data_IF_159682519461
#
_entry.id   IF_159682519461
#
_cell.length_a   1.000
_cell.length_b   1.000
_cell.length_c   1.000
_cell.angle_alpha   90.00
_cell.angle_beta   90.00
_cell.angle_gamma   90.00
#
_symmetry.space_group_name_H-M   'P 1'
#
loop_
_entity.id
_entity.type
_entity.pdbx_description
1 polymer ?
#
# COMPACT_ATOMS: atom_id res chain seq x y z
N UNK A 1 4.48 -8.01 -5.59
CA UNK A 1 5.32 -6.43 -5.21
C UNK A 1 4.27 -5.55 -5.70
N UNK A 2 3.81 -4.79 -5.02
CA UNK A 2 2.58 -3.25 -5.55
C UNK A 2 3.80 -2.46 -5.01
N UNK A 3 3.40 -1.14 -6.13
CA UNK A 3 4.02 0.11 -6.30
C UNK A 3 2.83 1.04 -6.15
N UNK A 4 3.50 2.53 -6.08
CA UNK A 4 2.79 3.62 -5.54
C UNK A 4 1.17 3.28 -4.71
N UNK A 5 1.65 2.63 -3.41
CA UNK A 5 0.92 2.86 -2.07
C UNK A 5 0.60 3.60 -1.08
N UNK A 6 1.59 4.52 -1.16
CA UNK A 6 1.17 5.91 -0.64
C UNK A 6 0.49 7.24 -1.52
N UNK A 7 0.78 7.32 -2.69
CA UNK A 7 0.21 8.66 -3.48
C UNK A 7 0.14 9.53 -2.83
N UNK A 8 1.32 10.36 -2.75
CA UNK A 8 1.28 11.73 -1.49
C UNK A 8 0.50 11.43 -0.45
N UNK A 9 0.31 10.48 0.14
CA UNK A 9 -0.38 10.62 1.61
C UNK A 9 -2.00 10.35 1.67
N UNK A 10 -2.09 10.33 0.28
CA UNK A 10 -3.79 10.51 0.25
C UNK A 10 -4.21 8.79 0.75
N UNK A 11 -3.54 8.05 0.81
CA UNK A 11 -4.07 6.81 1.30
C UNK A 11 -4.49 6.26 2.71
N UNK A 12 -4.06 7.87 3.76
CA UNK A 12 -4.60 7.59 5.15
C UNK A 12 -5.87 8.36 4.68
N UNK A 13 -6.13 9.33 4.14
CA UNK A 13 -7.67 9.24 3.69
C UNK A 13 -8.45 8.69 3.62
N UNK A 14 -9.72 8.45 4.77
CA UNK A 14 -10.30 7.63 4.81
C UNK A 14 -11.98 7.48 4.47
N UNK A 15 -11.97 8.83 3.51
CA UNK A 15 -13.06 9.80 2.97
C UNK A 15 -12.28 9.98 1.39
N UNK A 16 -11.63 8.89 0.76
CA UNK A 16 -11.01 9.80 -0.48
C UNK A 16 -12.21 8.85 -1.70
N UNK A 17 -12.77 9.64 -2.25
CA UNK A 17 -13.06 9.38 -3.65
C UNK A 17 -12.64 8.54 -4.76
N UNK A 18 -11.17 8.80 -4.74
CA UNK A 18 -10.06 8.09 -5.89
C UNK A 18 -10.46 7.41 -5.60
N UNK A 19 -11.13 6.72 -6.60
CA UNK A 19 -10.75 5.20 -6.88
C UNK A 19 -9.67 4.24 -6.55
N UNK A 20 -8.46 4.69 -7.04
CA UNK A 20 -7.13 4.68 -7.00
C UNK A 20 -6.48 4.29 -6.09
N UNK A 21 -7.29 5.43 -5.01
CA UNK A 21 -6.66 5.43 -3.44
C UNK A 21 -7.04 4.36 -2.54
N UNK A 22 -8.60 4.10 -2.64
CA UNK A 22 -9.69 3.17 -2.29
C UNK A 22 -8.61 1.96 -3.00
N UNK A 23 -8.51 1.75 -4.01
CA UNK A 23 -7.96 0.32 -4.28
C UNK A 23 -6.61 -0.03 -3.41
N UNK A 24 -6.00 0.58 -3.54
CA UNK A 24 -4.47 0.65 -2.12
C UNK A 24 -4.66 0.32 -1.10
N UNK A 25 -5.46 1.13 -0.70
CA UNK A 25 -6.10 0.91 1.21
C UNK A 25 -7.01 -0.85 1.32
N UNK A 26 -7.94 -1.51 -0.02
CA UNK A 26 -7.72 -2.69 0.10
C UNK A 26 -7.18 -3.66 -0.50
N UNK A 27 -6.03 -3.21 -0.99
CA UNK A 27 -5.08 -4.33 -0.83
C UNK A 27 -4.02 -3.87 0.05
N UNK A 28 -3.83 -3.08 0.40
CA UNK A 28 -3.49 -2.93 1.98
C UNK A 28 -4.20 -4.09 3.13
N UNK A 29 -5.12 -3.99 3.25
CA UNK A 29 -6.28 -4.55 3.99
C UNK A 29 -6.32 -6.09 4.03
N UNK A 30 -6.04 -6.20 2.54
CA UNK A 30 -6.10 -7.78 1.77
C UNK A 30 -4.70 -8.56 1.88
N UNK A 31 -3.74 -7.76 2.25
CA UNK A 31 -2.50 -8.37 2.29
C UNK A 31 -2.72 -8.36 3.96
N UNK A 32 -2.64 -7.36 5.32
CA UNK A 32 -2.94 -7.68 6.39
C UNK A 32 -3.54 -8.94 6.70
N UNK A 33 -4.76 -8.92 6.35
CA UNK A 33 -5.49 -10.19 7.11
C UNK A 33 -5.29 -11.73 6.61
N UNK A 34 -4.18 -11.59 5.12
CA UNK A 34 -3.88 -12.87 4.76
C UNK A 34 -2.65 -13.77 5.72
N UNK A 35 -3.26 -14.90 6.20
CA UNK A 35 -2.61 -15.70 7.16
C UNK A 35 -1.70 -16.27 6.50
N UNK A 36 -1.52 -16.43 5.06
CA UNK A 36 -0.20 -17.21 4.36
C UNK A 36 0.77 -16.18 3.49
N UNK A 37 0.49 -15.36 4.21
CA UNK A 37 1.09 -14.01 3.69
C UNK A 37 1.72 -13.10 5.42
N UNK A 38 3.50 -13.28 5.16
CA UNK A 38 3.81 -12.15 6.02
C UNK A 38 4.45 -10.68 5.21
N UNK A 39 4.25 -9.71 5.29
CA UNK A 39 4.15 -8.62 4.60
C UNK A 39 4.83 -7.23 5.54
N UNK A 40 5.19 -6.32 4.38
CA UNK A 40 5.62 -5.12 5.01
C UNK A 40 5.65 -3.82 3.88
N UNK A 41 5.41 -2.50 4.54
CA UNK A 41 5.22 -1.56 3.37
C UNK A 41 6.40 -0.82 4.13
N UNK A 42 6.58 0.12 2.95
CA UNK A 42 7.93 0.76 2.99
C UNK A 42 7.44 2.44 2.06
N UNK A 43 7.91 3.01 2.99
CA UNK A 43 7.30 4.84 2.20
C UNK A 43 8.69 5.08 1.47
N UNK A 44 8.70 6.04 0.55
CA UNK A 44 9.95 6.43 -0.17
C UNK A 44 9.76 7.79 -0.32
N UNK A 45 10.91 8.62 -0.32
CA UNK A 45 10.61 10.05 -0.22
C UNK A 45 11.72 10.40 -1.50
N UNK A 46 11.68 11.54 -2.10
CA UNK A 46 12.41 11.60 -3.37
C UNK A 46 12.27 12.95 -4.73
N UNK A 47 13.09 12.83 -5.54
CA UNK A 47 12.98 13.83 -6.60
C UNK A 47 11.57 12.99 -7.24
N UNK A 48 10.68 12.19 -7.27
CA UNK A 48 9.42 11.87 -7.56
C UNK A 48 8.47 12.13 -6.56
N UNK A 49 8.60 12.61 -5.41
CA UNK A 49 7.77 13.27 -4.79
C UNK A 49 7.51 11.86 -3.33
N UNK A 50 6.30 11.80 -2.92
CA UNK A 50 5.88 10.54 -1.92
C UNK A 50 5.56 9.78 -2.36
N UNK A 51 5.90 8.37 -2.23
CA UNK A 51 5.69 7.55 -2.63
C UNK A 51 5.96 5.89 -1.90
N UNK A 52 5.39 5.18 -1.98
CA UNK A 52 6.23 3.50 -1.59
C UNK A 52 5.97 2.78 -1.87
N UNK A 53 6.35 1.48 -1.41
CA UNK A 53 5.52 -0.22 -1.80
C UNK A 53 6.05 -1.11 -1.03
N UNK A 54 4.51 -2.06 -1.39
CA UNK A 54 4.59 -2.96 -0.67
C UNK A 54 5.90 -4.70 -0.76
N UNK A 55 5.97 -5.21 0.00
CA UNK A 55 6.51 -6.53 -0.05
C UNK A 55 5.71 -7.11 0.20
N UNK A 56 5.56 -8.36 -0.16
CA UNK A 56 4.63 -9.82 0.82
C UNK A 56 5.63 -11.03 0.29
N UNK A 57 6.05 -11.79 1.48
CA UNK A 57 6.26 -13.14 1.52
C UNK A 57 5.21 -14.29 1.68
N UNK A 58 5.15 -15.30 0.62
CA UNK A 58 4.39 -16.34 0.93
C UNK A 58 4.95 -17.58 1.91
N UNK A 59 4.11 -17.98 3.14
CA UNK A 59 4.27 -18.70 4.20
C UNK A 59 3.91 -20.14 3.44
N UNK A 60 5.33 -20.83 3.95
CA UNK A 60 5.02 -22.47 3.17
C UNK A 60 4.08 -23.19 4.23
#
# INVERSE_FOLDING_TARGET
>A
MGDNVVRDGEVINGQSDDARVQGVRRFIEMIGDNPRLTATALQTVGIKGWDGFTLALVNG
#
